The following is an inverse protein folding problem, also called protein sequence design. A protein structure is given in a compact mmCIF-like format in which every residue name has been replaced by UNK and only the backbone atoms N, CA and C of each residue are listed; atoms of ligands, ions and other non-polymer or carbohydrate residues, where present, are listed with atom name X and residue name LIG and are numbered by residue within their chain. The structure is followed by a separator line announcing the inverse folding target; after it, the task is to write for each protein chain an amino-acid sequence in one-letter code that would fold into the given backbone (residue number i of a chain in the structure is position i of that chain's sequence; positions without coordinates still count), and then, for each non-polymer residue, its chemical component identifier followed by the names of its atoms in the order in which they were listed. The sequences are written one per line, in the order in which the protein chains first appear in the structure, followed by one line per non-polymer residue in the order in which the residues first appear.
data_IF_762174983284
#
_entry.id   IF_762174983284
#
_cell.length_a   1.000
_cell.length_b   1.000
_cell.length_c   1.000
_cell.angle_alpha   90.00
_cell.angle_beta   90.00
_cell.angle_gamma   90.00
#
_symmetry.space_group_name_H-M   'P 1'
#
loop_
_entity.id
_entity.type
_entity.pdbx_description
1 polymer ?
#
# COMPACT_ATOMS: atom_id res chain seq x y z
N UNK A 1 -37.11 18.47 19.97
CA UNK A 1 -36.62 16.97 19.17
C UNK A 1 -35.11 16.83 19.31
N UNK A 2 -34.58 15.73 19.92
CA UNK A 2 -33.20 15.12 20.19
C UNK A 2 -32.70 15.46 18.98
N UNK A 3 -31.80 15.81 18.50
CA UNK A 3 -30.99 15.20 17.23
C UNK A 3 -30.04 13.20 17.68
N UNK A 4 -30.10 12.36 16.80
CA UNK A 4 -29.86 11.00 17.65
C UNK A 4 -28.21 11.55 17.61
N UNK A 5 -28.21 10.91 18.93
CA UNK A 5 -26.51 10.87 19.12
C UNK A 5 -25.74 10.63 17.95
N UNK A 6 -24.70 10.52 17.47
CA UNK A 6 -23.45 10.16 16.59
C UNK A 6 -23.23 9.00 17.81
N UNK A 7 -23.38 7.97 17.17
CA UNK A 7 -22.09 6.59 17.55
C UNK A 7 -20.55 7.71 17.84
N UNK A 8 -20.01 7.46 19.28
CA UNK A 8 -18.32 8.32 19.91
C UNK A 8 -17.70 7.49 17.98
N UNK A 9 -17.98 6.61 17.38
CA UNK A 9 -17.00 5.86 17.00
C UNK A 9 -16.95 6.60 15.52
N UNK A 10 -17.55 7.34 15.13
CA UNK A 10 -18.29 8.46 13.91
C UNK A 10 -17.38 9.49 14.56
N UNK A 11 -17.68 9.83 15.06
CA UNK A 11 -17.19 11.81 15.91
C UNK A 11 -15.44 11.58 15.56
N UNK A 12 -15.33 10.34 16.18
CA UNK A 12 -13.43 9.85 16.14
C UNK A 12 -13.03 9.89 14.80
N UNK A 13 -13.83 8.88 14.03
CA UNK A 13 -13.58 9.27 12.69
C UNK A 13 -13.41 10.55 12.21
N UNK A 14 -14.51 11.30 11.94
CA UNK A 14 -14.99 12.55 11.55
C UNK A 14 -13.87 13.61 12.33
N UNK A 15 -13.40 13.53 13.52
CA UNK A 15 -12.33 14.44 14.01
C UNK A 15 -10.75 14.06 13.32
N UNK A 16 -10.27 12.21 13.21
CA UNK A 16 -9.43 11.87 12.52
C UNK A 16 -9.38 12.48 10.89
N UNK A 17 -10.08 12.55 10.34
CA UNK A 17 -10.90 13.32 8.90
C UNK A 17 -10.45 14.50 9.10
N UNK A 18 -10.59 15.25 9.56
CA UNK A 18 -10.13 16.48 10.15
C UNK A 18 -9.12 16.58 10.24
N UNK A 19 -8.48 16.00 11.28
CA UNK A 19 -7.32 16.14 11.38
C UNK A 19 -5.96 15.98 10.13
N UNK A 20 -6.69 14.83 9.72
CA UNK A 20 -5.54 14.25 8.20
C UNK A 20 -5.51 15.46 7.43
N UNK A 21 -6.79 16.33 7.11
CA UNK A 21 -7.12 17.31 6.48
C UNK A 21 -6.08 18.39 6.67
N UNK A 22 -5.71 18.84 8.03
CA UNK A 22 -5.28 20.31 8.75
C UNK A 22 -3.69 20.25 8.66
N UNK A 23 -3.08 18.77 9.33
CA UNK A 23 -1.87 18.58 9.13
C UNK A 23 -1.31 17.46 8.85
N UNK A 24 -0.04 17.59 7.64
CA UNK A 24 0.40 16.38 7.44
C UNK A 24 1.03 15.75 8.40
N UNK A 25 0.21 14.75 9.25
CA UNK A 25 0.94 13.88 10.26
C UNK A 25 2.06 13.02 9.42
N UNK A 26 3.28 12.94 10.49
CA UNK A 26 4.57 12.15 9.90
C UNK A 26 3.95 10.80 9.87
N UNK A 27 3.04 10.28 11.62
CA UNK A 27 2.33 9.23 11.61
C UNK A 27 0.75 8.85 10.78
N UNK A 28 0.73 8.13 9.89
CA UNK A 28 -0.36 8.20 9.49
C UNK A 28 -1.29 7.34 10.60
N UNK A 29 -2.49 8.36 10.60
CA UNK A 29 -3.84 7.84 11.04
C UNK A 29 -4.15 6.39 10.87
N UNK A 30 -4.51 5.27 11.17
CA UNK A 30 -5.10 4.25 11.06
C UNK A 30 -6.41 4.52 11.46
N UNK A 31 -7.42 4.17 10.09
CA UNK A 31 -8.59 4.17 10.30
C UNK A 31 -9.42 2.99 11.76
N UNK A 32 -9.93 3.15 12.44
CA UNK A 32 -11.06 2.76 13.20
C UNK A 32 -11.80 2.06 12.53
N UNK A 33 -12.65 2.82 11.41
CA UNK A 33 -14.00 2.78 11.61
C UNK A 33 -14.06 1.14 10.33
N UNK A 34 -12.87 0.90 9.58
CA UNK A 34 -12.99 -0.71 9.21
C UNK A 34 -12.73 -1.66 10.43
N UNK A 35 -12.11 -1.22 11.39
CA UNK A 35 -11.83 -2.59 12.71
C UNK A 35 -13.64 -2.76 13.23
N UNK A 36 -14.07 -2.05 12.80
CA UNK A 36 -15.49 -1.53 13.67
C UNK A 36 -16.07 -2.33 12.96
N UNK A 37 -16.60 -1.99 11.89
CA UNK A 37 -17.63 -2.66 10.80
C UNK A 37 -17.59 -3.84 10.37
N UNK A 38 -16.57 -4.32 10.71
CA UNK A 38 -16.29 -5.71 9.97
C UNK A 38 -15.87 -6.78 11.13
N UNK A 39 -16.90 -7.63 11.48
CA UNK A 39 -16.57 -9.08 12.52
C UNK A 39 -16.32 -10.15 11.94
N UNK A 40 -15.33 -10.50 12.65
CA UNK A 40 -14.90 -11.92 12.17
C UNK A 40 -13.37 -12.39 12.72
N UNK A 41 -12.90 -13.92 11.91
CA UNK A 41 -11.32 -13.70 12.51
C UNK A 41 -10.64 -12.73 11.63
N UNK A 42 -10.50 -12.45 10.29
CA UNK A 42 -9.70 -11.65 10.12
C UNK A 42 -9.57 -10.61 10.02
N UNK A 43 -10.70 -10.13 10.44
CA UNK A 43 -10.75 -8.77 11.38
C UNK A 43 -9.77 -8.53 12.69
N UNK A 44 -10.01 -9.36 13.54
CA UNK A 44 -9.28 -9.74 14.85
C UNK A 44 -7.27 -9.67 14.45
N UNK A 45 -7.55 -10.46 13.16
CA UNK A 45 -5.62 -10.82 12.76
C UNK A 45 -5.18 -8.77 12.33
N UNK A 46 -6.07 -8.37 11.73
CA UNK A 46 -6.32 -7.22 11.09
C UNK A 46 -5.65 -6.43 12.16
N UNK A 47 -6.50 -6.64 13.21
CA UNK A 47 -6.74 -5.31 14.85
C UNK A 47 -5.44 -5.69 15.09
N UNK A 48 -5.38 -7.05 15.77
CA UNK A 48 -3.75 -7.01 16.42
C UNK A 48 -2.59 -6.99 15.49
N UNK A 49 -3.02 -6.93 14.39
CA UNK A 49 -1.35 -6.40 13.69
C UNK A 49 -1.37 -5.12 13.56
N UNK A 50 -2.47 -3.98 13.57
CA UNK A 50 -2.30 -2.55 13.50
C UNK A 50 -2.10 -2.22 14.94
N UNK A 51 -2.79 -2.71 16.05
CA UNK A 51 -2.89 -2.40 17.43
C UNK A 51 -1.93 -2.83 18.65
N UNK A 52 -1.52 -4.24 18.47
CA UNK A 52 -0.65 -4.95 19.05
C UNK A 52 0.79 -3.89 19.24
N UNK A 53 1.09 -3.68 20.64
CA UNK A 53 2.78 -3.10 20.69
C UNK A 53 3.84 -4.34 20.03
N UNK A 54 4.84 -3.84 19.25
CA UNK A 54 5.91 -5.18 18.76
C UNK A 54 6.38 -5.73 19.34
N UNK A 55 6.62 -6.60 19.33
CA UNK A 55 7.30 -7.65 20.11
C UNK A 55 8.65 -8.24 20.68
N UNK A 56 9.32 -7.07 18.72
CA UNK A 56 10.83 -7.11 19.01
C UNK A 56 10.60 -5.96 17.83
N UNK A 57 11.19 -4.20 19.08
CA UNK A 57 11.27 -3.15 17.95
C UNK A 57 12.21 -2.82 17.29
N UNK A 58 13.44 -4.41 17.10
CA UNK A 58 14.62 -3.87 16.66
C UNK A 58 14.86 -5.16 15.76
N UNK A 59 13.78 -6.03 15.35
CA UNK A 59 13.16 -7.03 14.52
C UNK A 59 13.84 -6.56 13.01
N UNK A 60 13.67 -5.54 11.99
CA UNK A 60 13.96 -5.16 10.67
C UNK A 60 15.29 -3.46 11.06
N UNK A 61 15.61 -3.63 12.13
CA UNK A 61 17.21 -2.72 12.28
C UNK A 61 17.87 -2.10 11.29
N UNK A 62 18.11 -1.31 10.61
CA UNK A 62 19.06 -1.60 9.44
C UNK A 62 18.29 -1.68 7.83
N UNK A 63 17.00 -2.34 7.87
CA UNK A 63 16.16 -2.63 6.83
C UNK A 63 15.72 -1.42 6.19
N UNK A 64 15.61 -1.08 4.80
CA UNK A 64 14.76 -0.05 4.24
C UNK A 64 14.30 -0.23 3.15
N UNK A 65 12.76 0.15 3.33
CA UNK A 65 11.67 -0.52 2.63
C UNK A 65 10.87 0.80 1.66
N UNK A 66 10.50 0.81 0.65
CA UNK A 66 9.91 1.28 -0.44
C UNK A 66 8.45 1.24 -0.62
N UNK A 67 7.51 1.93 0.29
CA UNK A 67 6.56 1.80 -0.35
C UNK A 67 5.77 2.81 -1.24
N UNK A 68 5.44 1.97 -2.44
CA UNK A 68 5.63 2.47 -3.85
C UNK A 68 3.39 2.71 -4.25
N UNK A 69 3.77 4.27 -3.93
CA UNK A 69 2.30 4.60 -4.33
C UNK A 69 2.16 6.32 -4.87
N UNK A 70 0.84 6.00 -5.53
CA UNK A 70 0.16 7.88 -6.04
C UNK A 70 -0.85 7.88 -5.08
N UNK A 71 -1.68 9.13 -6.04
CA UNK A 71 -2.97 9.16 -5.64
C UNK A 71 -3.98 7.91 -5.72
N UNK A 72 -4.92 8.41 -4.86
CA UNK A 72 -5.64 6.95 -4.66
C UNK A 72 -5.46 5.81 -3.91
N UNK A 73 -4.13 5.81 -3.10
CA UNK A 73 -4.10 4.04 -2.17
C UNK A 73 -5.07 4.58 -0.98
N UNK A 74 -5.36 3.41 -0.97
CA UNK A 74 -6.00 2.67 0.33
C UNK A 74 -5.38 2.84 1.29
N UNK A 75 -5.98 3.69 2.33
CA UNK A 75 -5.41 4.13 3.64
C UNK A 75 -5.19 3.08 4.49
N UNK A 76 -5.34 2.29 4.73
CA UNK A 76 -5.21 0.79 5.44
C UNK A 76 -3.76 0.02 5.33
N UNK A 77 -3.82 -0.03 4.02
CA UNK A 77 -2.48 -1.31 3.34
C UNK A 77 -1.33 -0.23 3.35
N UNK A 78 -1.64 1.08 3.34
CA UNK A 78 0.12 1.87 3.20
C UNK A 78 0.35 2.56 4.82
N UNK A 79 -0.77 2.74 5.72
CA UNK A 79 -0.74 3.02 6.76
C UNK A 79 0.02 2.20 7.90
N UNK A 80 -1.36 1.08 7.27
CA UNK A 80 -0.87 -0.30 8.42
C UNK A 80 0.39 -1.04 8.14
N UNK A 81 0.78 -0.75 6.98
CA UNK A 81 2.38 -1.25 6.51
C UNK A 81 3.29 -0.23 7.21
N UNK A 82 3.61 0.71 6.64
CA UNK A 82 4.42 1.70 7.48
C UNK A 82 4.64 1.82 8.94
N UNK A 83 3.37 1.81 9.62
CA UNK A 83 3.12 1.78 11.68
C UNK A 83 3.65 0.33 11.82
N UNK A 84 3.40 -0.66 11.72
CA UNK A 84 4.15 -2.06 11.67
C UNK A 84 5.77 -1.98 11.31
N UNK A 85 5.89 -1.59 9.88
CA UNK A 85 7.36 -1.50 9.82
C UNK A 85 8.26 -0.89 10.54
N UNK A 86 7.62 0.62 10.67
CA UNK A 86 8.40 1.08 11.51
C UNK A 86 8.79 0.86 13.36
N UNK A 87 7.58 0.77 13.50
CA UNK A 87 7.49 0.07 15.05
C UNK A 87 8.45 -1.02 15.08
N UNK A 88 8.74 -1.61 14.21
CA UNK A 88 9.97 -3.05 14.11
C UNK A 88 11.32 -2.30 13.72
N UNK A 89 11.16 -1.37 13.67
CA UNK A 89 12.89 -0.69 13.13
C UNK A 89 13.57 -0.59 12.15
N UNK A 90 12.83 -0.64 10.68
CA UNK A 90 12.74 -0.61 9.48
C UNK A 90 12.58 0.98 9.26
N UNK A 91 13.06 1.55 8.32
CA UNK A 91 13.24 2.72 7.71
C UNK A 91 12.11 3.07 6.55
N UNK A 92 11.47 3.08 6.42
CA UNK A 92 10.06 3.31 5.16
C UNK A 92 9.95 4.41 4.76
N UNK A 93 9.78 4.48 3.43
CA UNK A 93 9.43 5.45 2.60
C UNK A 93 8.63 5.30 1.24
N UNK A 94 7.89 6.53 1.76
CA UNK A 94 6.78 6.44 0.60
C UNK A 94 7.30 7.56 -0.63
N UNK A 95 7.58 5.95 -1.92
CA UNK A 95 7.93 6.20 -3.10
C UNK A 95 6.99 6.39 -4.08
N UNK A 96 7.11 7.74 -4.89
CA UNK A 96 5.77 8.45 -5.29
C UNK A 96 6.03 8.76 -6.91
N UNK A 97 5.45 8.43 -8.32
CA UNK A 97 5.70 9.08 -9.37
C UNK A 97 5.92 10.75 -8.82
N UNK A 98 6.45 11.26 -10.01
CA UNK A 98 6.23 12.80 -10.12
C UNK A 98 4.74 13.16 -10.71
N UNK A 99 3.87 13.61 -9.29
CA UNK A 99 2.79 14.03 -9.54
C UNK A 99 2.57 14.92 -11.20
N UNK A 100 2.67 14.31 -12.00
CA UNK A 100 3.00 15.58 -13.42
C UNK A 100 1.64 16.30 -13.73
N UNK A 101 1.90 17.00 -14.66
CA UNK A 101 0.37 17.27 -15.26
C UNK A 101 -0.13 16.27 -16.28
N UNK A 102 -1.20 16.56 -16.44
CA UNK A 102 -1.96 15.39 -17.11
C UNK A 102 -1.80 16.03 -18.46
N UNK A 103 -1.64 15.23 -19.41
CA UNK A 103 -0.92 15.81 -20.98
C UNK A 103 -1.52 16.81 -21.10
N UNK A 104 -0.97 17.91 -21.86
CA UNK A 104 -1.43 19.41 -21.73
C UNK A 104 -2.55 19.66 -22.91
N UNK A 105 -2.72 18.39 -23.76
CA UNK A 105 -3.65 18.71 -24.79
C UNK A 105 -4.64 18.27 -24.52
N UNK A 106 -5.35 17.86 -23.01
CA UNK A 106 -6.55 17.31 -22.63
C UNK A 106 -6.83 18.92 -21.61
N UNK A 107 -6.17 19.56 -21.43
CA UNK A 107 -7.00 20.44 -20.70
C UNK A 107 -7.02 20.29 -19.46
N UNK A 108 -6.82 19.28 -18.94
CA UNK A 108 -8.03 18.29 -17.57
C UNK A 108 -7.60 18.88 -16.53
N UNK A 109 -7.71 19.64 -15.64
CA UNK A 109 -7.23 19.87 -13.89
C UNK A 109 -8.20 19.39 -13.55
N UNK A 110 -7.49 18.07 -12.76
CA UNK A 110 -8.10 17.66 -11.45
C UNK A 110 -7.71 18.56 -10.29
N UNK A 111 -8.83 18.57 -9.25
CA UNK A 111 -8.10 18.85 -8.21
C UNK A 111 -6.65 19.11 -7.60
N UNK A 112 -6.39 20.43 -6.82
CA UNK A 112 -4.99 20.60 -6.69
C UNK A 112 -4.30 19.11 -6.14
N UNK A 113 -3.46 18.25 -6.76
CA UNK A 113 -2.74 17.33 -6.13
C UNK A 113 -1.83 17.95 -5.85
N UNK A 114 -1.11 17.90 -4.73
CA UNK A 114 -0.03 18.54 -4.13
C UNK A 114 1.52 17.62 -4.63
N UNK A 115 2.67 18.41 -5.22
CA UNK A 115 3.56 18.21 -5.37
C UNK A 115 4.28 17.45 -4.37
N UNK A 116 4.21 16.92 -2.90
CA UNK A 116 4.74 16.62 -1.94
C UNK A 116 4.11 15.93 -0.83
N UNK A 117 2.84 15.44 -1.49
CA UNK A 117 1.93 14.11 -0.66
C UNK A 117 0.67 13.66 -2.07
N UNK A 118 0.83 12.65 -1.38
CA UNK A 118 -0.27 11.47 -1.64
C UNK A 118 -1.12 11.60 -1.60
N UNK A 119 -2.92 11.90 -2.05
CA UNK A 119 -3.58 11.34 -1.48
C UNK A 119 -4.21 9.70 -0.91
N UNK A 120 -4.43 9.51 -0.07
CA UNK A 120 -4.76 8.38 0.06
C UNK A 120 -6.48 8.46 0.27
N UNK A 121 -7.22 7.00 0.12
CA UNK A 121 -8.63 6.86 -0.11
C UNK A 121 -8.85 5.47 0.86
N UNK A 122 -9.84 5.51 1.39
CA UNK A 122 -10.78 4.60 2.42
C UNK A 122 -11.61 4.15 1.19
N UNK A 123 -11.28 2.93 0.14
CA UNK A 123 -12.52 3.04 -0.85
C UNK A 123 -12.87 3.97 -1.77
N UNK A 124 -13.58 4.90 -1.78
CA UNK A 124 -13.90 6.28 -2.20
C UNK A 124 -13.53 7.51 -1.50
N UNK A 125 -13.67 6.98 -0.51
CA UNK A 125 -13.31 8.24 0.77
C UNK A 125 -11.81 9.12 0.53
N UNK A 126 -12.06 10.15 0.81
CA UNK A 126 -10.44 11.25 1.22
C UNK A 126 -10.13 10.33 2.56
N UNK A 127 -9.06 10.13 2.90
CA UNK A 127 -8.27 9.08 3.89
C UNK A 127 -7.38 10.51 4.72
N UNK A 128 -6.85 11.47 3.55
CA UNK A 128 -5.67 12.10 4.12
C UNK A 128 -4.82 12.20 3.15
N UNK A 129 -3.52 13.00 3.78
CA UNK A 129 -2.38 12.70 2.67
C UNK A 129 -1.21 12.54 3.49
N UNK A 130 -0.29 11.94 2.37
CA UNK A 130 0.55 11.21 3.17
C UNK A 130 2.15 11.88 2.17
N UNK A 131 2.94 12.26 3.12
CA UNK A 131 4.11 13.03 2.37
C UNK A 131 5.18 11.95 1.67
N UNK A 132 5.21 12.31 0.21
CA UNK A 132 6.36 11.78 -0.24
C UNK A 132 7.92 11.97 -0.17
N UNK A 133 8.74 10.44 0.58
CA UNK A 133 9.53 11.31 0.89
C UNK A 133 10.53 10.73 -0.30
N UNK A 134 10.55 9.84 -1.31
CA UNK A 134 11.41 9.86 -2.44
C UNK A 134 10.56 10.25 -3.52
N UNK A 135 10.96 10.29 -4.75
CA UNK A 135 10.54 10.42 -5.93
C UNK A 135 10.57 9.24 -6.60
N UNK A 136 9.65 8.58 -7.68
CA UNK A 136 10.03 7.61 -8.37
C UNK A 136 11.50 7.47 -8.90
N UNK A 137 11.65 8.34 -9.87
CA UNK A 137 12.47 8.82 -10.81
C UNK A 137 14.14 8.55 -9.70
N UNK A 138 14.15 9.32 -8.85
CA UNK A 138 14.96 9.45 -8.20
C UNK A 138 15.58 8.14 -7.34
N UNK A 139 14.43 7.10 -6.85
CA UNK A 139 14.68 6.02 -6.16
C UNK A 139 15.58 5.00 -7.03
N UNK A 140 16.68 4.29 -5.94
CA UNK A 140 17.76 3.32 -6.51
C UNK A 140 17.01 1.96 -5.64
N UNK A 141 17.33 1.27 -6.40
CA UNK A 141 17.16 -0.28 -6.09
C UNK A 141 18.10 -0.47 -5.19
N UNK A 142 19.30 -0.02 -5.39
CA UNK A 142 20.64 -0.05 -4.38
C UNK A 142 20.10 0.39 -2.89
N UNK A 143 18.80 1.21 -2.76
CA UNK A 143 18.98 1.58 -1.29
C UNK A 143 17.63 1.36 -1.00
N UNK A 144 17.28 0.14 -0.72
CA UNK A 144 15.96 -0.44 -0.59
C UNK A 144 16.17 -1.80 -0.75
N UNK A 145 15.73 -2.63 0.66
CA UNK A 145 16.02 -3.97 0.69
C UNK A 145 14.47 -4.43 0.14
N UNK A 146 13.72 -4.56 0.29
CA UNK A 146 12.08 -4.59 -0.32
C UNK A 146 11.13 -3.57 -0.97
N UNK A 147 10.42 -3.64 -1.37
CA UNK A 147 9.13 -2.97 -2.19
C UNK A 147 7.72 -3.77 -1.62
N UNK A 148 6.95 -2.76 -1.43
CA UNK A 148 5.39 -3.02 -1.19
C UNK A 148 4.75 -1.91 -2.39
N UNK A 149 3.85 -2.53 -3.23
CA UNK A 149 3.04 -1.98 -4.29
C UNK A 149 1.11 -1.69 -3.81
N UNK A 150 1.05 -0.72 -2.81
CA UNK A 150 -0.85 -1.15 -2.42
C UNK A 150 -1.53 -1.11 -3.17
N UNK A 151 -3.03 -1.41 -2.84
CA UNK A 151 -3.76 -0.92 -4.13
C UNK A 151 -4.77 0.24 -4.48
N UNK A 152 -5.85 0.22 -3.97
CA UNK A 152 -6.65 1.29 -3.65
C UNK A 152 -7.37 1.76 -5.43
N UNK A 153 -8.63 2.79 -5.77
CA UNK A 153 -9.07 2.74 -7.24
C UNK A 153 -7.62 3.27 -7.84
N UNK A 154 -7.28 4.09 -8.05
CA UNK A 154 -6.40 5.07 -8.72
C UNK A 154 -5.13 5.01 -8.72
N UNK A 155 -4.34 4.39 -7.38
CA UNK A 155 -3.06 4.28 -7.47
C UNK A 155 -1.97 3.69 -8.41
N UNK A 156 -2.84 2.45 -8.60
CA UNK A 156 -2.04 1.33 -9.27
C UNK A 156 -2.30 1.75 -10.38
N UNK A 157 -3.77 2.25 -10.86
CA UNK A 157 -3.58 2.86 -12.39
C UNK A 157 -2.39 4.21 -12.42
N UNK A 158 -2.49 5.03 -11.71
CA UNK A 158 -1.43 5.67 -12.06
C UNK A 158 -0.17 5.12 -12.10
N UNK A 159 0.44 4.24 -11.25
CA UNK A 159 1.42 3.70 -11.29
C UNK A 159 1.87 2.57 -12.08
N UNK A 160 0.74 1.75 -12.75
CA UNK A 160 1.01 1.12 -14.04
C UNK A 160 1.27 1.67 -15.13
N UNK A 161 1.45 3.13 -15.46
CA UNK A 161 1.39 3.71 -16.93
C UNK A 161 2.93 4.57 -16.37
N UNK A 162 3.17 4.53 -14.95
CA UNK A 162 4.82 5.18 -14.56
C UNK A 162 5.73 4.52 -15.17
N UNK A 163 6.66 4.90 -16.06
CA UNK A 163 8.00 4.07 -16.59
C UNK A 163 8.77 3.69 -15.71
N UNK A 164 9.34 4.60 -14.41
CA UNK A 164 10.01 4.85 -13.65
C UNK A 164 9.19 3.49 -12.46
N UNK A 165 7.98 3.59 -12.21
CA UNK A 165 7.28 2.45 -11.45
C UNK A 165 7.61 1.28 -11.77
N UNK A 166 6.86 0.75 -13.21
CA UNK A 166 7.54 -0.58 -14.11
C UNK A 166 8.98 -0.64 -13.99
N UNK A 167 9.55 0.12 -13.98
CA UNK A 167 11.03 -0.43 -14.17
C UNK A 167 11.60 -0.76 -12.95
N UNK A 168 10.95 -0.04 -11.38
CA UNK A 168 11.44 0.10 -10.07
C UNK A 168 11.23 -1.69 -9.77
N UNK A 169 9.94 -1.96 -9.83
CA UNK A 169 9.33 -3.42 -9.51
C UNK A 169 10.13 -4.47 -10.25
N UNK A 170 10.15 -4.38 -11.88
CA UNK A 170 10.96 -5.05 -12.44
C UNK A 170 12.47 -5.18 -12.04
N UNK A 171 13.38 -3.99 -11.60
CA UNK A 171 14.51 -4.00 -11.36
C UNK A 171 14.34 -4.71 -9.52
N UNK A 172 13.72 -4.32 -8.72
CA UNK A 172 13.77 -4.70 -7.24
C UNK A 172 13.56 -6.83 -7.71
N UNK A 173 12.56 -7.11 -8.58
CA UNK A 173 12.34 -8.18 -8.31
C UNK A 173 13.20 -9.23 -9.35
N UNK A 174 14.16 -8.34 -10.32
CA UNK A 174 15.60 -9.15 -10.77
C UNK A 174 16.54 -9.39 -9.96
N UNK A 175 16.40 -7.96 -8.91
CA UNK A 175 17.66 -8.41 -7.94
C UNK A 175 17.24 -9.32 -6.91
N UNK A 176 16.22 -10.15 -6.65
CA UNK A 176 16.15 -11.05 -5.90
C UNK A 176 15.31 -10.46 -4.44
N UNK A 177 15.13 -9.10 -4.43
CA UNK A 177 14.53 -8.46 -3.29
C UNK A 177 13.07 -8.45 -3.35
N UNK A 178 12.14 -9.14 -2.12
CA UNK A 178 10.83 -8.84 -1.72
C UNK A 178 10.45 -7.95 -2.34
N UNK A 179 9.89 -8.43 -3.18
CA UNK A 179 8.64 -7.53 -3.86
C UNK A 179 7.18 -7.47 -4.05
N UNK A 180 6.16 -6.69 -3.26
CA UNK A 180 5.10 -7.20 -2.57
C UNK A 180 4.24 -6.03 -2.95
N UNK A 181 2.97 -7.10 -3.42
CA UNK A 181 1.55 -6.36 -3.92
C UNK A 181 0.39 -6.98 -3.46
N UNK A 182 -0.13 -5.85 -2.81
CA UNK A 182 -1.63 -5.85 -2.15
C UNK A 182 -2.73 -5.75 -3.14
N UNK A 183 -3.79 -6.41 -2.95
CA UNK A 183 -4.79 -5.88 -3.36
C UNK A 183 -5.19 -5.00 -4.95
N UNK A 184 -4.61 -4.29 -5.52
CA UNK A 184 -5.32 -4.00 -7.14
C UNK A 184 -3.58 -3.29 -7.46
N UNK A 185 -2.78 -3.51 -6.63
CA UNK A 185 -1.19 -2.96 -6.34
C UNK A 185 -0.61 -4.36 -7.63
N UNK A 186 -1.15 -4.70 -8.20
CA UNK A 186 -0.18 -6.17 -8.49
C UNK A 186 -0.60 -5.71 -9.98
N UNK A 187 -1.34 -4.75 -10.52
CA UNK A 187 -1.21 -3.95 -11.74
C UNK A 187 -0.29 -3.50 -12.29
N UNK A 188 0.51 -3.15 -11.10
CA UNK A 188 1.79 -2.39 -11.55
C UNK A 188 2.66 -3.61 -12.34
N UNK A 189 2.91 -4.60 -11.74
CA UNK A 189 3.22 -5.82 -11.80
C UNK A 189 2.98 -6.33 -13.02
N UNK A 190 1.70 -6.41 -13.51
CA UNK A 190 1.37 -6.61 -14.67
C UNK A 190 2.05 -6.27 -15.57
N UNK A 191 2.20 -4.84 -15.99
CA UNK A 191 2.82 -4.03 -16.90
C UNK A 191 4.18 -3.83 -16.91
N UNK A 192 4.91 -4.44 -15.87
CA UNK A 192 6.33 -4.32 -15.44
C UNK A 192 6.33 -5.84 -16.20
N UNK A 193 5.79 -6.94 -16.54
CA UNK A 193 5.60 -7.98 -17.07
C UNK A 193 6.81 -9.24 -16.11
N UNK A 194 6.18 -8.94 -14.91
CA UNK A 194 7.47 -10.25 -14.27
C UNK A 194 6.28 -11.05 -13.05
N UNK A 195 4.64 -11.37 -13.69
CA UNK A 195 3.79 -12.54 -13.51
C UNK A 195 4.01 -13.68 -14.44
N UNK A 196 4.26 -13.71 -15.38
CA UNK A 196 4.96 -14.67 -16.20
C UNK A 196 5.42 -16.03 -15.63
N UNK A 197 4.43 -17.29 -15.66
CA UNK A 197 4.78 -18.39 -15.05
C UNK A 197 4.92 -18.03 -13.42
N UNK A 198 4.59 -17.16 -13.48
CA UNK A 198 4.54 -17.11 -11.49
C UNK A 198 2.79 -17.52 -11.16
N UNK A 199 2.94 -18.14 -9.61
CA UNK A 199 2.18 -18.08 -8.66
C UNK A 199 1.68 -16.54 -8.29
N UNK A 200 0.40 -16.12 -8.01
CA UNK A 200 0.01 -15.17 -7.86
C UNK A 200 -1.22 -15.16 -6.96
N UNK A 201 -1.93 -13.78 -6.27
CA UNK A 201 -2.88 -13.16 -5.95
C UNK A 201 -3.11 -12.12 -6.11
N UNK A 202 -4.51 -11.79 -6.05
CA UNK A 202 -4.74 -9.92 -5.75
C UNK A 202 -6.33 -10.14 -5.71
N UNK A 203 -6.59 -8.82 -5.39
CA UNK A 203 -8.25 -8.85 -5.17
C UNK A 203 -9.06 -9.14 -6.40
N UNK A 204 -9.88 -10.09 -6.59
CA UNK A 204 -10.98 -10.68 -7.45
C UNK A 204 -11.25 -10.11 -8.69
N UNK A 205 -11.13 -8.42 -8.61
CA UNK A 205 -11.43 -8.10 -9.55
C UNK A 205 -10.71 -8.19 -11.15
N UNK A 206 -9.13 -8.38 -10.27
CA UNK A 206 -8.18 -7.82 -10.88
C UNK A 206 -7.23 -9.51 -11.13
N UNK A 207 -8.12 -10.54 -10.38
CA UNK A 207 -7.63 -11.66 -10.73
C UNK A 207 -7.20 -12.31 -12.42
N UNK A 208 -8.59 -11.90 -12.99
CA UNK A 208 -8.13 -12.17 -14.50
C UNK A 208 -7.45 -11.50 -15.31
N UNK A 209 -6.61 -10.44 -14.71
CA UNK A 209 -5.63 -9.56 -15.39
C UNK A 209 -4.29 -10.20 -15.04
N UNK A 210 -4.43 -10.70 -13.77
CA UNK A 210 -3.07 -11.54 -13.54
C UNK A 210 -3.15 -12.91 -14.44
N UNK A 211 -4.36 -13.16 -14.55
CA UNK A 211 -4.08 -14.53 -15.51
C UNK A 211 -3.86 -14.42 -16.85
N UNK A 212 -4.46 -13.17 -17.30
CA UNK A 212 -3.93 -12.64 -19.00
C UNK A 212 -2.71 -12.51 -18.90
N UNK A 213 -1.89 -12.22 -18.10
CA UNK A 213 -0.68 -11.54 -17.60
C UNK A 213 0.23 -13.13 -17.86
N UNK A 214 0.36 -14.39 -17.86
CA UNK A 214 0.20 -15.30 -17.71
C UNK A 214 0.61 -15.56 -16.26
N UNK A 215 0.19 -15.17 -15.25
CA UNK A 215 0.03 -15.92 -13.74
C UNK A 215 -0.70 -17.10 -13.60
N UNK A 216 -0.15 -17.71 -12.35
CA UNK A 216 -1.03 -19.35 -11.95
C UNK A 216 -1.91 -18.46 -11.27
N UNK A 217 -2.98 -18.33 -11.01
CA UNK A 217 -3.78 -17.29 -10.08
C UNK A 217 -4.56 -17.83 -9.04
N UNK A 218 -4.10 -18.08 -7.98
CA UNK A 218 -4.52 -18.70 -6.52
C UNK A 218 -5.05 -18.00 -5.73
N UNK A 219 -6.67 -17.98 -5.39
CA UNK A 219 -7.62 -17.62 -4.20
C UNK A 219 -7.02 -17.65 -3.41
N UNK A 220 -5.92 -17.50 -2.56
CA UNK A 220 -5.46 -17.88 -1.42
C UNK A 220 -5.06 -16.03 -0.96
N UNK A 221 -4.91 -15.95 0.73
CA UNK A 221 -4.80 -14.80 1.51
C UNK A 221 -3.63 -14.32 1.20
N UNK A 222 -2.34 -14.68 0.64
CA UNK A 222 -1.19 -14.36 0.34
C UNK A 222 -1.04 -15.51 -0.12
N UNK A 223 -0.04 -15.27 -1.44
CA UNK A 223 1.12 -16.11 -2.05
C UNK A 223 2.05 -15.71 -2.16
N UNK A 224 3.25 -16.55 -2.02
CA UNK A 224 4.73 -15.90 -2.28
C UNK A 224 5.12 -17.51 -3.16
N UNK A 225 6.25 -16.81 -4.51
CA UNK A 225 6.60 -17.21 -5.18
C UNK A 225 7.82 -16.83 -5.63
N UNK A 226 9.18 -17.70 -5.22
CA UNK A 226 10.70 -16.88 -4.85
C UNK A 226 10.61 -15.24 -3.88
N UNK A 227 10.69 -14.58 -4.73
CA UNK A 227 10.73 -13.27 -4.05
C UNK A 227 9.47 -12.39 -4.10
N UNK A 228 8.68 -12.71 -4.74
CA UNK A 228 7.19 -11.85 -5.66
C UNK A 228 5.87 -12.59 -3.93
N UNK A 229 5.88 -11.54 -3.71
CA UNK A 229 4.94 -11.88 -2.43
C UNK A 229 3.29 -10.93 -2.91
N UNK A 230 2.11 -11.66 -2.71
CA UNK A 230 1.18 -10.86 -3.12
C UNK A 230 0.14 -11.41 -2.14
N UNK A 231 -0.69 -10.29 -2.28
CA UNK A 231 -2.17 -10.66 -1.13
C UNK A 231 -3.20 -10.24 -2.05
N UNK A 232 -4.69 -10.44 -1.68
CA UNK A 232 -5.72 -10.09 -1.51
C UNK A 232 -6.23 -8.46 -1.69
N UNK A 233 -6.44 -8.55 -0.18
CA UNK A 233 -7.29 -7.06 0.40
C UNK A 233 -6.54 -6.75 1.19
N UNK A 234 -7.10 -5.44 2.29
CA UNK A 234 -6.50 -5.46 3.33
C UNK A 234 -6.69 -6.54 4.86
N UNK A 235 -7.61 -7.05 4.65
CA UNK A 235 -7.63 -8.14 5.73
C UNK A 235 -6.06 -9.13 5.80
N UNK A 236 -5.68 -9.43 4.19
CA UNK A 236 -4.62 -10.21 4.57
C UNK A 236 -3.31 -9.69 4.46
N UNK A 237 -3.73 -8.14 4.95
CA UNK A 237 -2.19 -7.34 5.00
C UNK A 237 -1.34 -8.14 6.25
N UNK A 238 -1.57 -8.29 7.25
CA UNK A 238 -0.67 -9.43 8.04
C UNK A 238 0.04 -10.18 7.65
N UNK A 239 -0.41 -11.18 6.91
CA UNK A 239 0.02 -12.45 5.91
C UNK A 239 1.28 -11.68 5.03
N UNK A 240 0.99 -10.95 4.69
CA UNK A 240 1.98 -10.26 3.18
C UNK A 240 2.78 -9.83 4.07
N UNK A 241 2.61 -9.29 5.01
CA UNK A 241 3.92 -8.26 5.81
C UNK A 241 4.90 -9.51 6.60
N UNK A 242 4.22 -10.52 7.17
CA UNK A 242 5.25 -11.59 7.66
C UNK A 242 5.76 -12.15 7.10
N UNK A 243 5.30 -12.73 5.64
CA UNK A 243 5.72 -13.59 4.80
C UNK A 243 7.28 -12.47 3.89
N UNK A 244 6.78 -10.89 4.30
CA UNK A 244 7.97 -10.12 3.23
C UNK A 244 8.73 -9.99 4.64
N UNK A 245 8.98 -10.35 6.01
CA UNK A 245 9.62 -10.40 7.14
C UNK A 245 10.45 -11.54 7.22
N UNK A 246 9.86 -12.15 6.75
CA UNK A 246 10.42 -13.41 6.81
C UNK A 246 11.58 -13.75 5.61
N UNK A 247 11.35 -13.03 4.71
CA UNK A 247 12.61 -13.13 3.65
C UNK A 247 13.50 -11.61 4.05
N UNK A 248 13.45 -10.76 4.62
CA UNK A 248 14.22 -9.94 5.47
C UNK A 248 15.39 -10.13 6.56
N UNK A 249 15.06 -11.52 7.66
CA UNK A 249 15.15 -11.34 8.75
C UNK A 249 15.81 -13.12 8.05
N UNK A 250 15.41 -14.06 7.34
CA UNK A 250 15.84 -15.48 7.29
C UNK A 250 16.86 -15.10 6.07
#
# INVERSE_FOLDING_TARGET
MNKPHEPQSAQNAALLRAQAFMTPSPVPSISTELLVTADGELNRELSHFLFDPPSNPDLLKGKKIAICCSNGVEEVEITGSMKWLTEHGATVHVVSPRIGEFHPTLGLRFPPLTKTHVLAIRLMENAGWLKIDCYMDEAKIADYDACIFPGGCWNPDFLRADKHAQNFVRDMHAAGKPTCGICHGQWVMVSADILRGKKATAVWNIQVDLANAGATVLDEPCVVDGNLITARFPYDLPRMVNALVQQLVG
#
